data_IF_438356557255
#
_entry.id   IF_438356557255
#
_cell.length_a   1.000
_cell.length_b   1.000
_cell.length_c   1.000
_cell.angle_alpha   90.00
_cell.angle_beta   90.00
_cell.angle_gamma   90.00
#
_symmetry.space_group_name_H-M   'P 1'
#
loop_
_entity.id
_entity.type
_entity.pdbx_description
1 polymer ?
#
# COMPACT_ATOMS: atom_id res chain seq x y z
N UNK A 1 5.16 13.49 14.70
CA UNK A 1 6.11 12.27 13.74
C UNK A 1 5.68 11.38 12.74
N UNK A 2 5.93 12.04 11.76
CA UNK A 2 5.52 10.72 10.59
C UNK A 2 5.75 9.63 10.55
N UNK A 3 5.09 8.73 10.13
CA UNK A 3 5.25 7.21 9.92
C UNK A 3 7.06 6.95 9.26
N UNK A 4 7.26 8.00 8.10
CA UNK A 4 8.23 7.96 7.59
C UNK A 4 8.86 9.09 7.23
N UNK A 5 10.47 9.12 6.68
CA UNK A 5 10.51 10.21 6.29
C UNK A 5 10.48 10.41 4.56
N UNK A 6 9.78 11.70 4.05
CA UNK A 6 9.18 11.72 3.09
C UNK A 6 9.53 13.33 2.83
N UNK A 7 9.26 13.28 1.02
CA UNK A 7 9.49 14.47 0.61
C UNK A 7 8.25 15.22 -0.48
N UNK A 8 7.79 16.27 -0.89
CA UNK A 8 6.60 16.49 -1.05
C UNK A 8 6.44 15.88 -2.77
N UNK A 9 7.62 15.86 -3.28
CA UNK A 9 6.61 14.36 -4.59
C UNK A 9 6.42 13.18 -3.87
N UNK A 10 6.44 12.89 -3.22
CA UNK A 10 6.29 11.38 -2.57
C UNK A 10 4.90 11.50 -1.97
N UNK A 11 4.37 12.57 -1.82
CA UNK A 11 2.47 12.81 -1.31
C UNK A 11 2.13 12.50 -2.81
N UNK A 12 2.26 13.41 -4.02
CA UNK A 12 2.16 13.36 -4.87
C UNK A 12 2.26 11.56 -5.78
N UNK A 13 3.53 11.08 -5.44
CA UNK A 13 3.35 9.60 -6.23
C UNK A 13 2.62 8.97 -5.34
N UNK A 14 2.85 8.60 -4.24
CA UNK A 14 1.69 7.77 -3.24
C UNK A 14 0.35 8.05 -3.74
N UNK A 15 -0.16 9.35 -3.82
CA UNK A 15 -1.65 9.48 -4.12
C UNK A 15 -1.65 9.31 -5.15
N UNK A 16 -0.93 8.86 -6.33
CA UNK A 16 -1.44 8.48 -7.60
C UNK A 16 -1.58 7.04 -7.81
N UNK A 17 -0.48 6.43 -6.71
CA UNK A 17 -0.38 4.97 -6.55
C UNK A 17 -2.24 4.18 -6.10
N UNK A 18 -2.08 5.06 -4.66
CA UNK A 18 -3.35 4.78 -4.16
C UNK A 18 -4.80 4.54 -4.69
N UNK A 19 -5.10 5.90 -5.92
CA UNK A 19 -5.78 6.07 -6.72
C UNK A 19 -5.71 5.18 -7.87
N UNK A 20 -4.82 4.68 -8.54
CA UNK A 20 -4.67 3.31 -9.45
C UNK A 20 -5.26 2.26 -9.06
N UNK A 21 -4.82 2.46 -7.72
CA UNK A 21 -4.79 0.63 -7.01
C UNK A 21 -6.59 0.43 -6.38
N UNK A 22 -6.55 1.54 -6.20
CA UNK A 22 -8.33 2.03 -4.86
C UNK A 22 -9.55 2.83 -5.23
N UNK A 23 -9.29 3.65 -6.43
CA UNK A 23 -9.73 4.43 -6.76
C UNK A 23 -11.46 4.22 -6.63
N UNK A 24 -12.35 2.84 -7.11
CA UNK A 24 -13.36 2.29 -6.89
C UNK A 24 -13.67 2.25 -5.74
N UNK A 25 -12.99 2.13 -4.45
CA UNK A 25 -13.45 1.67 -2.86
C UNK A 25 -13.51 2.83 -2.32
N UNK A 26 -13.04 4.06 -2.75
CA UNK A 26 -13.36 5.08 -1.91
C UNK A 26 -12.18 5.20 -0.93
N UNK A 27 -12.37 6.34 -0.30
CA UNK A 27 -11.03 7.05 0.48
C UNK A 27 -10.73 6.23 1.65
N UNK A 28 -11.75 4.97 2.13
CA UNK A 28 -11.28 4.05 2.83
C UNK A 28 -9.80 3.13 2.27
N UNK A 29 -10.60 3.05 1.09
CA UNK A 29 -10.14 1.55 0.33
C UNK A 29 -8.87 2.39 -0.02
N UNK A 30 -8.29 3.90 -0.54
CA UNK A 30 -7.22 4.27 -1.10
C UNK A 30 -6.38 4.27 0.36
N UNK A 31 -6.94 4.64 1.19
CA UNK A 31 -6.03 4.60 2.80
C UNK A 31 -5.08 3.32 2.84
N UNK A 32 -5.63 2.50 2.95
CA UNK A 32 -5.45 1.09 2.84
C UNK A 32 -4.21 1.07 2.30
N UNK A 33 -4.68 0.88 1.21
CA UNK A 33 -3.50 0.68 -0.32
C UNK A 33 -2.37 1.70 -0.15
N UNK A 34 -2.46 2.85 0.97
CA UNK A 34 -1.81 3.85 1.06
C UNK A 34 -0.68 3.60 2.49
N UNK A 35 -1.31 2.88 3.10
CA UNK A 35 -1.00 1.87 4.63
C UNK A 35 0.04 0.99 4.58
N UNK A 36 -0.22 0.33 3.23
CA UNK A 36 0.63 -0.99 3.12
C UNK A 36 1.83 -0.75 2.04
N UNK A 37 1.98 0.54 1.69
CA UNK A 37 2.80 0.80 1.02
C UNK A 37 3.98 1.62 1.74
N UNK A 38 3.23 2.29 2.47
CA UNK A 38 4.19 2.90 3.59
C UNK A 38 5.03 1.97 4.91
N UNK A 39 3.90 0.45 4.85
CA UNK A 39 4.67 -0.34 5.54
C UNK A 39 5.44 -1.56 4.94
N UNK A 40 5.87 -1.10 3.56
CA UNK A 40 7.01 -1.64 2.93
C UNK A 40 8.41 -1.12 3.20
N UNK A 41 8.07 0.41 3.18
CA UNK A 41 9.20 1.37 3.55
C UNK A 41 9.58 1.00 4.94
N UNK A 42 9.27 1.00 5.71
CA UNK A 42 9.22 0.94 7.46
C UNK A 42 9.52 -1.06 7.65
N UNK A 43 8.85 -1.73 7.03
CA UNK A 43 9.72 -2.80 7.16
C UNK A 43 10.57 -3.84 7.16
N UNK A 44 11.32 -3.47 6.10
CA UNK A 44 12.86 -3.77 5.66
C UNK A 44 13.11 -5.16 6.16
N UNK A 45 12.16 -5.83 6.01
CA UNK A 45 12.06 -7.35 5.77
C UNK A 45 11.61 -7.81 4.13
N UNK A 46 12.05 -9.27 4.16
CA UNK A 46 11.76 -9.91 2.77
C UNK A 46 12.30 -9.18 1.75
N UNK A 47 11.33 -9.32 0.46
CA UNK A 47 11.25 -8.62 -0.48
C UNK A 47 11.47 -7.01 -0.68
N UNK A 48 11.25 -6.74 0.52
CA UNK A 48 11.95 -5.28 1.39
C UNK A 48 12.66 -4.85 1.53
N UNK A 49 13.88 -5.13 2.08
CA UNK A 49 15.20 -5.01 2.84
C UNK A 49 15.94 -4.07 2.25
N UNK A 50 15.76 -3.48 1.07
CA UNK A 50 16.39 -2.18 -0.21
C UNK A 50 15.08 -1.30 -0.43
N UNK A 51 14.02 -1.45 0.11
CA UNK A 51 12.69 -0.63 0.25
C UNK A 51 12.93 0.85 1.04
N UNK A 52 13.35 1.48 1.32
CA UNK A 52 13.94 2.43 1.42
C UNK A 52 13.39 3.93 1.68
N UNK A 53 12.73 4.30 0.25
CA UNK A 53 12.07 5.19 0.05
C UNK A 53 10.19 5.03 -0.57
N UNK A 54 9.68 5.63 -0.40
CA UNK A 54 8.14 5.58 -1.47
C UNK A 54 8.47 5.33 -2.46
N UNK A 55 9.11 5.99 -3.15
CA UNK A 55 9.62 5.99 -4.93
C UNK A 55 10.08 4.37 -4.89
N UNK A 56 10.85 4.01 -4.28
CA UNK A 56 11.51 2.75 -4.06
C UNK A 56 9.67 1.43 -4.25
N UNK A 57 9.29 1.75 -3.55
CA UNK A 57 8.48 0.79 -2.74
C UNK A 57 7.12 0.93 -3.60
N UNK A 58 6.74 1.85 -4.43
CA UNK A 58 5.85 2.00 -5.58
C UNK A 58 6.49 1.21 -7.03
N UNK A 59 8.00 2.00 -7.61
CA UNK A 59 8.45 1.57 -9.00
C UNK A 59 8.92 -0.09 -8.60
N UNK A 60 9.17 -0.49 -7.60
CA UNK A 60 9.62 -2.09 -7.22
C UNK A 60 8.92 -3.22 -8.88
N UNK A 61 9.85 -3.74 -9.07
CA UNK A 61 9.66 -4.36 -10.06
C UNK A 61 7.88 -5.33 -9.53
N UNK A 62 7.10 -5.35 -10.83
CA UNK A 62 5.80 -6.79 -10.41
C UNK A 62 5.04 -6.50 -9.37
N UNK A 63 5.44 -5.23 -8.94
CA UNK A 63 4.55 -5.16 -7.73
C UNK A 63 3.28 -4.06 -7.32
N UNK A 64 3.34 -3.21 -7.99
CA UNK A 64 1.82 -2.57 -8.81
C UNK A 64 1.02 -2.28 -10.07
N UNK A 65 0.52 -3.03 -10.82
CA UNK A 65 0.37 -3.21 -11.68
C UNK A 65 -0.49 -1.88 -12.19
N UNK A 66 -1.02 -1.08 -11.12
CA UNK A 66 -1.47 0.29 -11.45
C UNK A 66 -0.37 1.71 -11.64
N UNK A 67 0.87 0.98 -11.60
CA UNK A 67 2.15 2.30 -12.32
C UNK A 67 2.00 2.29 -13.95
N UNK A 68 1.52 1.00 -14.66
CA UNK A 68 1.50 1.19 -15.83
C UNK A 68 0.18 1.96 -16.21
N UNK A 69 -0.90 2.30 -15.61
CA UNK A 69 -2.40 3.05 -15.94
C UNK A 69 -2.49 4.42 -16.41
N UNK A 70 -3.19 4.74 -17.46
CA UNK A 70 -3.26 5.97 -17.60
C UNK A 70 -3.97 7.30 -16.24
N UNK A 71 -4.46 6.28 -15.18
CA UNK A 71 -4.77 6.53 -13.75
C UNK A 71 -3.79 7.22 -12.86
N UNK A 72 -2.26 6.42 -12.94
CA UNK A 72 -1.22 6.64 -12.11
C UNK A 72 -0.53 7.89 -12.96
N UNK A 73 -1.21 7.85 -14.19
CA UNK A 73 -0.14 9.08 -14.58
C UNK A 73 -0.96 10.20 -14.97
N UNK A 74 -2.30 10.42 -14.36
CA UNK A 74 -2.72 11.46 -14.24
C UNK A 74 -2.08 12.31 -12.90
N UNK A 75 -2.32 13.51 -12.95
CA UNK A 75 -2.24 14.18 -11.42
C UNK A 75 -3.21 13.89 -10.44
N UNK A 76 -3.02 13.74 -9.17
CA UNK A 76 -3.88 13.81 -8.16
C UNK A 76 -4.41 15.12 -7.76
N UNK A 77 -6.09 14.89 -7.00
CA UNK A 77 -6.22 15.90 -6.73
C UNK A 77 -6.22 16.49 -5.59
N UNK A 78 -6.67 17.73 -5.04
CA UNK A 78 -5.61 17.84 -3.74
C UNK A 78 -6.20 16.72 -2.30
N UNK A 79 -7.68 16.69 -2.66
CA UNK A 79 -8.36 15.31 -1.71
C UNK A 79 -7.34 14.24 -1.78
N UNK A 80 -6.97 13.68 -2.96
CA UNK A 80 -5.94 12.38 -2.94
C UNK A 80 -4.60 12.72 -2.11
N UNK A 81 -4.15 13.98 -2.46
CA UNK A 81 -2.39 14.23 -1.82
C UNK A 81 -2.87 14.20 -0.16
N UNK A 82 -4.10 14.70 0.24
CA UNK A 82 -4.06 14.54 1.84
C UNK A 82 -4.62 13.38 1.97
N UNK A 83 -5.22 12.42 1.50
CA UNK A 83 -5.22 11.31 2.27
C UNK A 83 -3.72 10.50 2.48
N UNK A 84 -3.15 10.92 1.16
CA UNK A 84 -1.56 10.11 0.79
C UNK A 84 -0.89 10.70 2.09
N UNK A 85 -0.42 12.05 2.05
CA UNK A 85 -0.13 13.09 3.42
C UNK A 85 -0.63 12.00 4.75
N UNK A 86 -1.58 11.78 4.82
CA UNK A 86 -2.22 11.23 5.88
C UNK A 86 -1.89 9.72 6.14
N UNK A 87 -1.54 8.93 5.03
CA UNK A 87 -0.70 7.64 5.09
C UNK A 87 0.65 7.66 5.76
N UNK A 88 1.16 8.99 5.07
CA UNK A 88 2.85 9.46 5.19
C UNK A 88 2.77 9.53 7.27
N UNK A 89 1.74 10.40 7.57
CA UNK A 89 1.93 11.16 8.67
C UNK A 89 1.74 10.09 9.92
N UNK A 90 0.28 9.67 9.69
CA UNK A 90 -0.09 8.76 10.95
C UNK A 90 -0.97 7.67 10.41
N UNK A 91 -1.80 7.28 9.13
CA UNK A 91 -2.73 6.81 9.02
C UNK A 91 -2.08 5.01 8.95
N UNK A 92 -2.82 4.26 10.28
CA UNK A 92 -2.79 2.94 10.07
C UNK A 92 -4.34 1.98 10.94
N UNK A 93 -4.89 1.87 9.74
CA UNK A 93 -5.65 0.85 9.95
C UNK A 93 -6.07 -0.97 9.77
N UNK A 94 -6.95 -1.30 10.43
CA UNK A 94 -7.25 -2.73 10.40
C UNK A 94 -8.12 -2.57 8.56
N UNK A 95 -7.72 -4.05 7.87
CA UNK A 95 -6.91 -4.93 7.83
C UNK A 95 -5.51 -4.71 7.62
N UNK A 96 -5.25 -3.07 7.53
CA UNK A 96 -3.39 -3.00 6.57
C UNK A 96 -2.32 -2.49 7.29
N UNK A 97 -3.18 -2.14 8.64
CA UNK A 97 -2.29 -1.49 9.54
C UNK A 97 -0.42 -2.60 9.79
N UNK A 98 -0.66 -4.25 9.69
CA UNK A 98 0.25 -4.47 9.43
C UNK A 98 0.54 -5.68 8.02
N UNK A 99 -0.27 -5.47 7.48
CA UNK A 99 -0.31 -5.97 5.82
C UNK A 99 1.17 -5.24 5.22
N UNK A 100 1.84 -5.74 3.99
CA UNK A 100 2.66 -5.94 3.34
C UNK A 100 2.35 -6.15 2.07
N UNK A 101 1.08 -6.94 1.74
CA UNK A 101 0.69 -7.32 0.22
C UNK A 101 -0.82 -7.22 0.60
N UNK A 102 -1.53 -6.81 -0.49
CA UNK A 102 -2.78 -7.19 -0.80
C UNK A 102 -2.98 -7.42 -2.57
N UNK A 103 -4.15 -7.93 -2.48
CA UNK A 103 -4.82 -8.50 -3.59
C UNK A 103 -6.21 -8.64 -4.03
N UNK A 104 -7.10 -7.95 -5.29
CA UNK A 104 -7.87 -8.07 -5.47
C UNK A 104 -8.19 -9.23 -6.40
N UNK A 105 -8.86 -9.97 -5.73
CA UNK A 105 -8.95 -11.57 -6.07
C UNK A 105 -10.64 -11.72 -7.56
N UNK A 106 -10.87 -10.31 -7.62
CA UNK A 106 -12.09 -10.21 -8.53
C UNK A 106 -13.87 -10.20 -7.73
N UNK A 107 -14.52 -9.56 -7.83
CA UNK A 107 -15.68 -9.35 -7.22
C UNK A 107 -16.49 -10.42 -6.89
N UNK A 108 -17.12 -10.62 -5.99
CA UNK A 108 -17.81 -11.91 -5.55
C UNK A 108 -16.36 -13.28 -5.35
N UNK A 109 -15.29 -12.83 -5.03
CA UNK A 109 -14.22 -14.10 -4.97
C UNK A 109 -13.74 -14.06 -3.78
N UNK A 110 -13.46 -14.81 -2.81
CA UNK A 110 -13.40 -15.34 -1.17
C UNK A 110 -11.75 -14.50 -1.66
N UNK A 111 -11.04 -14.91 -0.28
CA UNK A 111 -9.93 -14.09 -0.44
C UNK A 111 -8.88 -15.66 0.02
N UNK A 112 -7.94 -15.53 -0.95
CA UNK A 112 -6.92 -16.95 -0.25
C UNK A 112 -6.62 -16.57 1.27
N UNK A 113 -6.23 -17.64 1.77
CA UNK A 113 -5.32 -17.78 2.83
C UNK A 113 -3.94 -17.17 3.07
N UNK A 114 -3.52 -17.22 2.07
CA UNK A 114 -1.50 -16.45 1.71
C UNK A 114 -2.17 -16.21 0.42
N UNK A 115 -1.10 -14.96 0.26
CA UNK A 115 -0.51 -14.31 -0.80
C UNK A 115 0.88 -13.58 -0.38
N UNK A 116 1.51 -14.72 -0.54
CA UNK A 116 3.35 -14.22 0.07
C UNK A 116 3.12 -14.01 1.47
N UNK A 117 2.25 -14.18 2.05
CA UNK A 117 1.85 -14.38 3.72
C UNK A 117 0.89 -14.37 4.31
N UNK A 118 0.38 -14.43 5.23
CA UNK A 118 -1.08 -14.70 5.76
C UNK A 118 -1.77 -13.51 5.50
N UNK A 119 -3.28 -14.11 4.94
CA UNK A 119 -4.42 -13.08 5.38
C UNK A 119 -4.61 -12.91 6.81
N UNK A 120 -4.57 -11.52 6.48
CA UNK A 120 -5.14 -10.70 7.94
C UNK A 120 -6.71 -10.47 7.66
N UNK A 121 -7.23 -10.09 6.38
CA UNK A 121 -8.87 -9.70 6.26
C UNK A 121 -9.03 -8.73 5.03
N UNK A 122 -10.35 -8.40 4.93
CA UNK A 122 -11.41 -7.66 3.67
C UNK A 122 -11.51 -6.62 3.83
N UNK A 123 -11.04 -5.83 2.56
CA UNK A 123 -12.10 -4.36 2.78
C UNK A 123 -12.48 -4.59 1.45
N UNK A 124 -13.92 -4.44 1.27
CA UNK A 124 -14.52 -4.42 0.06
C UNK A 124 -14.07 -6.02 -0.47
N UNK A 125 -13.22 -5.36 -2.42
CA UNK A 125 -12.79 -6.04 -2.94
C UNK A 125 -11.43 -6.40 -2.97
N UNK A 126 -10.55 -6.03 -2.08
CA UNK A 126 -8.80 -6.02 -1.37
C UNK A 126 -9.06 -7.11 -0.63
N UNK A 127 -8.16 -8.38 -0.38
CA UNK A 127 -7.79 -8.77 0.36
C UNK A 127 -6.57 -8.27 1.15
N UNK A 128 -5.97 -8.28 2.52
CA UNK A 128 -4.98 -7.98 2.42
C UNK A 128 -4.06 -8.62 3.55
N UNK A 129 -2.78 -9.24 3.45
CA UNK A 129 -1.75 -10.13 3.76
C UNK A 129 -0.54 -9.98 4.89
N UNK A 130 0.26 -10.50 5.81
CA UNK A 130 0.96 -9.98 6.68
C UNK A 130 1.98 -10.23 5.93
N UNK A 131 3.54 -10.23 6.64
CA UNK A 131 4.70 -10.94 6.62
C UNK A 131 4.35 -12.13 6.25
N UNK A 132 5.52 -12.51 5.36
CA UNK A 132 5.33 -14.16 5.42
C UNK A 132 5.89 -14.97 6.45
N UNK A 133 5.48 -16.36 6.67
CA UNK A 133 5.70 -17.24 8.11
C UNK A 133 6.87 -17.65 7.95
N UNK A 134 8.08 -17.09 9.28
CA UNK A 134 9.03 -17.23 9.32
C UNK A 134 10.37 -15.88 9.02
N UNK A 135 9.90 -14.99 8.24
CA UNK A 135 10.38 -13.94 7.77
C UNK A 135 11.09 -12.94 9.61
N UNK A 136 12.25 -12.56 9.70
CA UNK A 136 12.26 -12.29 10.99
C UNK A 136 12.55 -11.13 10.59
N UNK A 137 12.37 -10.05 11.68
CA UNK A 137 13.13 -8.74 11.80
C UNK A 137 12.54 -7.62 10.80
N UNK A 138 10.89 -7.59 10.78
CA UNK A 138 10.12 -7.07 10.30
C UNK A 138 9.74 -5.87 11.40
N UNK A 139 9.58 -4.58 10.63
CA UNK A 139 9.53 -3.71 12.12
C UNK A 139 8.11 -3.08 12.01
N UNK A 140 7.44 -3.75 11.57
CA UNK A 140 5.84 -3.35 11.61
C UNK A 140 4.86 -4.49 12.44
#
# INVERSE_FOLDING_TARGET
MPRVKYIKSDIELLARIMRAEALGEGNTGMLLVGNVVVNRVIAKCGPFKKVTTIEKAIYQKGQFEGVGTPLFKSSPTSHEKKLAKNCLDYYTKWPAKKALFFKNPGKGVSCPKTFFGPLIGKYKNHCFFGPEIGIKNCNI
#
